data_IF_202443481440
#
_entry.id   IF_202443481440
#
_cell.length_a   1.000
_cell.length_b   1.000
_cell.length_c   1.000
_cell.angle_alpha   90.00
_cell.angle_beta   90.00
_cell.angle_gamma   90.00
#
_symmetry.space_group_name_H-M   'P 1'
#
loop_
_entity.id
_entity.type
_entity.pdbx_description
1 polymer ?
#
# COMPACT_ATOMS: atom_id res chain seq x y z
N UNK A 1 3.03 -13.71 -45.55
CA UNK A 1 2.76 -13.25 -45.01
C UNK A 1 3.92 -12.87 -43.57
N UNK A 2 4.45 -11.81 -43.76
CA UNK A 2 5.44 -11.48 -42.88
C UNK A 2 4.75 -10.79 -41.92
N UNK A 3 4.71 -11.52 -41.01
CA UNK A 3 4.40 -10.86 -39.39
C UNK A 3 5.71 -9.92 -38.76
N UNK A 4 4.86 -8.94 -38.85
CA UNK A 4 6.03 -7.25 -38.14
C UNK A 4 6.36 -8.27 -36.87
N UNK A 5 7.18 -8.46 -35.45
CA UNK A 5 7.72 -8.77 -34.73
C UNK A 5 7.14 -7.73 -34.15
N UNK A 6 6.84 -8.84 -32.39
CA UNK A 6 5.78 -8.35 -31.07
C UNK A 6 7.10 -7.49 -30.88
N UNK A 7 7.20 -6.38 -30.85
CA UNK A 7 7.73 -5.27 -30.17
C UNK A 7 7.25 -4.88 -28.60
N UNK A 8 7.89 -5.95 -27.51
CA UNK A 8 7.85 -4.89 -26.29
C UNK A 8 8.00 -3.91 -25.83
N UNK A 9 7.28 -3.21 -25.73
CA UNK A 9 7.62 -1.79 -24.81
C UNK A 9 7.67 -1.70 -23.42
N UNK A 10 9.19 -1.70 -22.61
CA UNK A 10 9.20 -1.56 -20.83
C UNK A 10 8.95 -0.38 -20.52
N UNK A 11 7.70 0.21 -19.81
CA UNK A 11 7.96 1.02 -19.34
C UNK A 11 7.93 0.70 -17.63
N UNK A 12 9.30 1.32 -17.62
CA UNK A 12 9.58 1.14 -16.03
C UNK A 12 9.26 1.54 -14.56
N UNK A 13 8.34 2.17 -15.45
CA UNK A 13 7.13 2.56 -13.84
C UNK A 13 5.72 1.71 -14.23
N UNK A 14 5.83 1.52 -15.36
CA UNK A 14 4.23 0.61 -15.55
C UNK A 14 4.13 -0.75 -14.57
N UNK A 15 2.81 -0.37 -13.46
CA UNK A 15 2.62 -1.36 -12.57
C UNK A 15 1.17 -2.08 -13.28
N UNK A 16 1.89 -3.41 -13.56
CA UNK A 16 0.44 -3.93 -14.39
C UNK A 16 -0.83 -5.06 -12.80
N UNK A 17 -2.08 -4.50 -13.29
CA UNK A 17 -2.80 -5.01 -12.27
C UNK A 17 -3.25 -6.16 -12.90
N UNK A 18 -3.02 -6.76 -11.96
CA UNK A 18 -3.35 -8.42 -12.16
C UNK A 18 -5.08 -9.14 -11.16
N UNK A 19 -5.56 -10.15 -12.45
CA UNK A 19 -6.74 -10.46 -11.96
C UNK A 19 -6.63 -11.02 -9.89
N UNK A 20 -7.38 -10.32 -9.13
CA UNK A 20 -7.51 -10.07 -7.88
C UNK A 20 -8.46 -11.97 -7.23
N UNK A 21 -7.85 -13.17 -7.82
CA UNK A 21 -7.92 -14.37 -7.36
C UNK A 21 -6.85 -14.47 -7.10
N UNK A 22 -7.30 -16.01 -5.75
CA UNK A 22 -6.07 -16.57 -5.08
C UNK A 22 -4.71 -16.94 -5.99
N UNK A 23 -5.61 -18.06 -7.09
CA UNK A 23 -4.07 -18.31 -8.14
C UNK A 23 -3.48 -17.43 -8.33
N UNK A 24 -4.35 -16.27 -9.00
CA UNK A 24 -3.00 -15.21 -9.69
C UNK A 24 -2.24 -14.66 -8.63
N UNK A 25 -2.52 -14.48 -7.14
CA UNK A 25 -1.76 -13.82 -6.10
C UNK A 25 -0.51 -14.94 -6.08
N UNK A 26 -1.01 -16.40 -5.64
CA UNK A 26 0.06 -17.01 -5.28
C UNK A 26 0.89 -17.26 -6.42
N UNK A 27 0.86 -16.95 -7.66
CA UNK A 27 1.62 -17.50 -9.00
C UNK A 27 2.50 -15.71 -8.75
N UNK A 28 2.11 -14.45 -8.70
CA UNK A 28 2.63 -13.49 -9.40
C UNK A 28 3.31 -12.65 -7.74
N UNK A 29 2.92 -12.83 -6.31
CA UNK A 29 3.36 -12.67 -5.06
C UNK A 29 3.85 -13.18 -4.91
N UNK A 30 5.37 -13.28 -4.17
CA UNK A 30 6.40 -13.66 -3.66
C UNK A 30 5.95 -13.87 -2.28
N UNK A 31 5.94 -15.44 -1.74
CA UNK A 31 5.61 -15.41 0.24
C UNK A 31 6.51 -14.79 0.81
N UNK A 32 6.51 -14.37 2.11
CA UNK A 32 7.32 -14.22 3.59
C UNK A 32 7.99 -12.92 2.63
N UNK A 33 7.23 -11.70 1.97
CA UNK A 33 7.85 -10.38 1.58
C UNK A 33 6.75 -9.31 2.77
N UNK A 34 7.38 -8.69 3.29
CA UNK A 34 6.68 -7.34 3.20
C UNK A 34 6.22 -6.57 1.79
N UNK A 35 5.15 -5.81 2.10
CA UNK A 35 4.41 -5.11 0.48
C UNK A 35 3.76 -4.34 0.40
N UNK A 36 3.31 -3.69 0.06
CA UNK A 36 1.56 -2.45 -0.23
C UNK A 36 0.82 -3.34 -1.31
N UNK A 37 -0.19 -2.89 -1.39
CA UNK A 37 -0.96 -3.46 -2.30
C UNK A 37 -2.45 -2.57 -2.93
N UNK A 38 -2.95 -1.78 -3.93
CA UNK A 38 -4.10 -1.59 -4.05
C UNK A 38 -5.20 -2.67 -4.47
N UNK A 39 -6.61 -2.37 -4.64
CA UNK A 39 -7.55 -3.51 -4.96
C UNK A 39 -8.16 -2.47 -5.86
N UNK A 40 -8.76 -3.15 -7.00
CA UNK A 40 -9.41 -2.31 -7.93
C UNK A 40 -10.88 -2.64 -8.25
N UNK A 41 -11.96 -2.15 -8.24
CA UNK A 41 -13.14 -2.24 -8.78
C UNK A 41 -14.20 -1.52 -9.92
N UNK A 42 -14.08 -2.03 -10.66
CA UNK A 42 -14.77 -1.04 -12.26
C UNK A 42 -13.34 -0.64 -13.12
N UNK A 43 -11.99 -1.20 -12.56
CA UNK A 43 -10.36 -0.25 -12.77
C UNK A 43 -10.57 1.02 -12.38
N UNK A 44 -11.00 0.80 -10.88
CA UNK A 44 -10.49 2.24 -10.30
C UNK A 44 -9.74 1.76 -9.11
N UNK A 45 -8.85 2.15 -8.70
CA UNK A 45 -8.38 2.10 -7.42
C UNK A 45 -9.15 2.53 -6.00
N UNK A 46 -9.36 1.33 -5.17
CA UNK A 46 -10.75 1.75 -3.96
C UNK A 46 -10.31 1.39 -2.65
N UNK A 47 -9.22 0.91 -2.66
CA UNK A 47 -8.36 0.22 -1.47
C UNK A 47 -6.81 -0.02 -1.20
N UNK A 48 -6.40 0.31 -0.18
CA UNK A 48 -4.72 0.08 -0.21
C UNK A 48 -4.66 -0.25 0.66
N UNK A 49 -3.79 -1.33 1.31
CA UNK A 49 -3.18 -1.88 2.06
C UNK A 49 -1.96 -2.15 2.23
N UNK A 50 -1.63 -2.72 3.49
CA UNK A 50 -0.06 -3.12 3.28
C UNK A 50 0.23 -4.80 3.99
N UNK A 51 1.13 -5.21 4.16
CA UNK A 51 1.73 -6.23 5.27
C UNK A 51 2.90 -6.14 5.75
N UNK A 52 3.49 -6.49 6.84
CA UNK A 52 4.75 -5.98 7.29
C UNK A 52 5.71 -7.63 7.29
N UNK A 53 5.22 -8.05 6.91
CA UNK A 53 5.81 -9.77 7.15
C UNK A 53 5.40 -10.59 5.72
N UNK A 54 4.51 -10.85 5.26
CA UNK A 54 4.00 -11.26 4.48
C UNK A 54 2.63 -10.69 3.52
N UNK A 55 2.62 -10.34 2.12
CA UNK A 55 1.76 -9.18 1.51
C UNK A 55 1.21 -10.37 0.99
N UNK A 56 1.54 -11.59 0.29
CA UNK A 56 0.47 -12.65 -0.24
C UNK A 56 -0.30 -13.52 0.59
N UNK A 57 -0.05 -13.97 2.31
CA UNK A 57 -0.74 -14.44 3.03
C UNK A 57 -2.01 -13.23 3.31
N UNK A 58 -1.92 -12.38 3.42
CA UNK A 58 -2.46 -11.06 3.61
C UNK A 58 -3.82 -11.04 2.09
N UNK A 59 -3.20 -10.75 1.02
CA UNK A 59 -4.06 -11.10 -0.10
C UNK A 59 -4.69 -12.14 0.00
N UNK A 60 -4.19 -13.54 -0.21
CA UNK A 60 -5.10 -14.48 -0.05
C UNK A 60 -6.32 -14.62 0.84
N UNK A 61 -6.30 -13.81 2.21
CA UNK A 61 -6.93 -13.84 3.10
C UNK A 61 -8.11 -12.57 3.14
N UNK A 62 -7.94 -11.99 2.32
CA UNK A 62 -8.73 -10.18 2.36
C UNK A 62 -9.90 -10.54 2.09
N UNK A 63 -10.57 -9.49 2.70
CA UNK A 63 -12.57 -10.05 2.61
C UNK A 63 -12.45 -9.73 1.24
N UNK A 64 -12.52 -8.59 0.22
CA UNK A 64 -12.16 -8.02 -1.32
C UNK A 64 -12.06 -9.28 -1.78
N UNK A 65 -11.83 -10.00 -1.67
CA UNK A 65 -11.73 -11.82 -2.71
C UNK A 65 -13.24 -11.73 -3.61
N UNK A 66 -13.43 -12.05 -4.33
CA UNK A 66 -14.79 -11.95 -5.26
C UNK A 66 -15.60 -10.83 -5.43
N UNK A 67 -14.48 -9.43 -4.91
CA UNK A 67 -15.40 -8.38 -5.03
C UNK A 67 -14.93 -6.95 -5.52
N UNK A 68 -13.47 -7.42 -5.37
CA UNK A 68 -12.23 -6.73 -6.22
C UNK A 68 -12.17 -7.07 -7.35
N UNK A 69 -11.72 -6.71 -8.69
CA UNK A 69 -11.49 -7.47 -9.78
C UNK A 69 -9.99 -7.50 -9.94
N UNK A 70 -9.01 -6.30 -9.76
CA UNK A 70 -7.68 -6.53 -9.64
C UNK A 70 -7.13 -6.12 -8.52
N UNK A 71 -6.08 -6.51 -8.25
CA UNK A 71 -4.43 -5.56 -7.58
C UNK A 71 -4.18 -5.34 -7.90
N UNK A 72 -2.84 -4.61 -7.40
CA UNK A 72 -1.57 -4.54 -8.03
C UNK A 72 -0.67 -3.88 -6.47
N UNK A 73 0.16 -4.85 -6.82
CA UNK A 73 1.36 -4.83 -5.19
C UNK A 73 3.21 -4.23 -5.47
N UNK A 74 3.26 -3.82 -4.42
CA UNK A 74 4.91 -3.76 -4.13
C UNK A 74 5.66 -4.14 -3.45
N UNK A 75 6.65 -5.11 -3.64
CA UNK A 75 7.32 -5.82 -2.76
C UNK A 75 8.36 -4.71 -2.14
N UNK A 76 8.74 -4.82 -0.86
CA UNK A 76 9.52 -4.53 0.23
C UNK A 76 10.28 -4.83 1.09
N UNK A 77 11.16 -4.66 1.02
CA UNK A 77 12.25 -5.32 1.82
C UNK A 77 12.36 -5.42 3.42
N UNK A 78 11.68 -3.77 3.60
CA UNK A 78 11.31 -3.73 5.42
C UNK A 78 9.90 -3.31 5.77
N UNK A 79 9.11 -3.41 6.95
CA UNK A 79 8.06 -2.58 7.36
C UNK A 79 8.22 -1.28 7.11
N UNK A 80 8.90 -0.46 7.29
CA UNK A 80 9.14 0.76 7.00
C UNK A 80 8.74 1.59 5.41
N UNK A 81 9.06 0.38 4.53
CA UNK A 81 9.09 1.04 3.33
C UNK A 81 7.61 0.63 2.70
N UNK A 82 7.40 -0.56 3.13
CA UNK A 82 5.38 -1.01 2.62
C UNK A 82 4.39 0.26 3.75
N UNK A 83 5.04 0.70 4.60
CA UNK A 83 4.10 2.00 5.39
C UNK A 83 4.76 3.16 4.40
N UNK A 84 5.74 3.77 3.85
CA UNK A 84 5.59 4.35 3.04
C UNK A 84 5.21 4.40 2.09
N UNK A 85 4.92 3.39 1.44
CA UNK A 85 4.10 2.91 -0.14
C UNK A 85 2.44 3.00 0.39
N UNK A 86 2.12 2.38 1.40
CA UNK A 86 1.14 2.38 1.58
C UNK A 86 0.33 3.65 1.91
N UNK A 87 0.84 4.73 2.85
CA UNK A 87 1.13 5.77 2.97
C UNK A 87 0.86 6.99 1.60
N UNK A 88 1.89 6.54 1.00
CA UNK A 88 1.71 7.43 -0.55
C UNK A 88 0.33 7.35 -1.45
N UNK A 89 0.27 6.10 -1.20
CA UNK A 89 -1.32 5.50 -2.31
C UNK A 89 -2.17 6.05 -1.43
N UNK A 90 -2.47 5.86 0.13
CA UNK A 90 -3.68 6.03 0.83
C UNK A 90 -3.69 7.92 0.63
N UNK A 91 -2.75 8.93 0.70
CA UNK A 91 -3.14 10.12 0.48
C UNK A 91 -3.48 10.36 -1.29
N UNK A 92 -2.92 9.60 -2.11
CA UNK A 92 -3.54 9.99 -3.37
C UNK A 92 -4.92 9.42 -3.80
N UNK A 93 -5.09 8.35 -3.16
CA UNK A 93 -6.51 7.59 -3.01
C UNK A 93 -7.84 8.38 -2.71
N UNK A 94 -7.02 8.67 -1.47
CA UNK A 94 -8.04 9.71 -0.50
C UNK A 94 -8.33 11.01 -1.11
N UNK A 95 -7.25 11.97 -1.75
CA UNK A 95 -7.45 12.97 -2.84
C UNK A 95 -8.45 12.93 -3.69
N UNK A 96 -8.16 11.42 -4.47
CA UNK A 96 -9.01 11.36 -6.04
C UNK A 96 -10.19 10.92 -5.34
N UNK A 97 -10.61 10.70 -4.12
CA UNK A 97 -12.10 10.34 -3.26
C UNK A 97 -12.27 9.31 -3.82
N UNK A 98 -11.71 8.18 -3.82
CA UNK A 98 -11.57 6.50 -4.38
C UNK A 98 -11.59 5.76 -3.21
N UNK A 99 -10.89 6.36 -1.84
CA UNK A 99 -10.88 5.20 -0.40
C UNK A 99 -12.13 5.10 -0.12
N UNK A 100 -11.99 3.78 -0.06
CA UNK A 100 -13.02 2.89 0.60
C UNK A 100 -12.66 2.11 2.18
N UNK A 101 -10.90 2.52 2.46
CA UNK A 101 -10.31 2.33 3.85
C UNK A 101 -10.07 3.50 4.05
N UNK A 102 -11.20 4.30 5.11
CA UNK A 102 -10.72 5.89 5.31
C UNK A 102 -9.67 6.32 6.63
N UNK A 103 -9.46 4.88 7.41
CA UNK A 103 -8.53 4.28 8.61
C UNK A 103 -6.73 4.76 7.92
N UNK A 104 -6.34 5.99 8.06
CA UNK A 104 -4.69 5.86 7.67
C UNK A 104 -4.21 4.49 8.28
N UNK A 105 -2.98 4.73 7.46
CA UNK A 105 -1.78 3.49 8.03
C UNK A 105 -1.13 3.95 9.10
N UNK A 106 -1.26 2.67 10.04
CA UNK A 106 -0.67 2.81 11.26
C UNK A 106 0.64 2.49 11.27
N UNK A 107 2.00 3.44 11.75
CA UNK A 107 3.00 3.60 11.48
C UNK A 107 3.45 2.23 12.23
N UNK A 108 4.67 0.88 11.51
CA UNK A 108 4.82 0.28 11.70
C UNK A 108 5.75 0.11 13.15
N UNK A 109 5.76 -1.14 13.94
CA UNK A 109 6.48 -0.64 15.26
C UNK A 109 7.94 -0.77 15.60
N UNK A 110 8.68 0.86 15.72
CA UNK A 110 10.12 0.61 16.07
C UNK A 110 10.67 1.67 14.77
N UNK A 111 9.47 2.30 14.03
CA UNK A 111 9.83 2.73 13.28
C UNK A 111 9.75 4.42 13.99
N UNK A 112 10.93 5.13 13.34
CA UNK A 112 11.84 6.18 14.00
C UNK A 112 10.64 7.57 13.20
N UNK A 113 10.15 7.27 12.60
CA UNK A 113 9.52 8.51 11.60
C UNK A 113 7.93 8.24 11.29
N UNK A 114 7.19 9.18 11.72
CA UNK A 114 6.02 9.31 11.24
C UNK A 114 5.57 9.36 9.58
N UNK A 115 4.54 9.36 9.00
CA UNK A 115 4.10 9.37 7.91
C UNK A 115 4.76 10.66 7.08
N UNK A 116 5.64 10.42 6.01
CA UNK A 116 6.28 11.96 5.32
C UNK A 116 5.27 12.83 4.22
N UNK A 117 3.51 11.81 4.50
CA UNK A 117 2.71 12.63 3.53
C UNK A 117 1.59 13.60 4.07
N UNK A 118 1.42 13.11 5.62
CA UNK A 118 0.67 13.90 6.58
C UNK A 118 1.37 15.27 6.83
N UNK A 119 0.56 16.22 6.98
CA UNK A 119 1.18 17.49 7.37
C UNK A 119 1.21 18.12 8.61
N UNK A 120 2.17 18.36 9.10
CA UNK A 120 2.02 18.76 10.71
C UNK A 120 1.81 20.09 11.11
N UNK A 121 0.47 20.17 11.95
CA UNK A 121 -0.06 21.15 12.94
C UNK A 121 0.01 20.83 14.45
N UNK A 122 0.84 22.24 14.75
CA UNK A 122 0.92 21.89 16.33
C UNK A 122 1.27 20.77 17.01
N UNK A 123 2.61 19.75 15.86
CA UNK A 123 2.86 19.01 16.27
C UNK A 123 1.75 17.69 16.54
N UNK A 124 0.76 17.71 15.72
CA UNK A 124 0.40 16.44 15.54
C UNK A 124 0.22 16.59 13.81
N UNK A 125 0.50 15.18 13.65
CA UNK A 125 0.29 14.50 12.50
C UNK A 125 -1.19 14.30 12.08
N UNK A 126 -1.32 15.64 10.71
CA UNK A 126 -2.66 15.53 10.25
C UNK A 126 -3.08 14.75 8.93
N UNK A 127 -3.71 13.87 9.03
CA UNK A 127 -4.03 14.15 6.92
C UNK A 127 -4.77 14.70 6.56
N UNK A 128 -5.24 14.36 5.02
CA UNK A 128 -5.96 14.95 4.37
C UNK A 128 -7.58 15.20 5.23
N UNK A 129 -7.99 14.54 5.67
CA UNK A 129 -9.32 14.53 6.18
C UNK A 129 -9.24 15.57 7.50
N UNK A 130 -8.46 15.96 7.86
CA UNK A 130 -7.88 16.95 9.27
C UNK A 130 -8.38 16.28 10.65
N UNK A 131 -8.46 15.11 10.36
CA UNK A 131 -8.06 13.75 11.69
C UNK A 131 -6.52 14.21 11.99
N UNK A 132 -6.13 13.70 13.28
CA UNK A 132 -5.27 13.75 14.28
C UNK A 132 -4.90 12.42 13.76
N UNK A 133 -3.42 11.91 13.92
CA UNK A 133 -3.01 10.28 13.41
C UNK A 133 -2.06 10.14 14.07
N UNK A 134 -1.97 10.82 15.17
CA UNK A 134 -0.71 10.46 16.71
C UNK A 134 0.26 11.45 16.04
N UNK A 135 1.21 11.50 17.46
CA UNK A 135 2.36 12.52 17.42
C UNK A 135 3.16 12.52 16.55
N UNK A 136 3.55 13.87 15.77
CA UNK A 136 4.52 14.11 14.64
C UNK A 136 5.97 13.35 15.35
N UNK A 137 6.09 13.37 16.92
CA UNK A 137 7.50 12.92 16.97
C UNK A 137 7.42 12.63 18.92
N UNK A 138 6.76 11.44 19.41
CA UNK A 138 7.02 10.75 20.16
C UNK A 138 8.44 10.11 20.36
N UNK A 139 9.68 11.22 21.27
CA UNK A 139 10.75 10.10 21.22
C UNK A 139 10.51 8.69 22.38
N UNK A 140 10.70 7.37 21.89
CA UNK A 140 10.93 6.35 22.38
C UNK A 140 11.25 7.07 23.71
N UNK A 141 10.38 6.99 24.66
CA UNK A 141 11.22 7.02 26.34
C UNK A 141 11.54 5.44 27.30
N UNK A 142 11.20 4.96 26.58
CA UNK A 142 11.72 2.88 27.21
C UNK A 142 13.27 3.02 26.35
N UNK A 143 14.29 3.24 26.75
CA UNK A 143 15.72 3.14 26.49
C UNK A 143 16.54 3.63 27.16
N UNK A 144 16.57 4.13 28.17
CA UNK A 144 17.34 3.90 29.75
C UNK A 144 16.77 4.30 30.66
N UNK A 145 17.68 3.01 31.26
CA UNK A 145 17.72 1.99 32.26
C UNK A 145 18.32 0.89 32.18
#
# INVERSE_FOLDING_TARGET
MSGAPLRLEFSADARIALPFCRSMIRAFVAPGHPGAYLLFVGGVPVYVGRSDRCVQTRLVGHPYLGRAEHFVWHPCTRPEQAFRMESYWYHQLTDAGHARNLIHPARPTGAARGCPFCRVLDGILIDHSGEGVGDALSPNPRGAA
#
